data_IF_919330565407
#
_entry.id   IF_919330565407
#
_cell.length_a   1.000
_cell.length_b   1.000
_cell.length_c   1.000
_cell.angle_alpha   90.00
_cell.angle_beta   90.00
_cell.angle_gamma   90.00
#
_symmetry.space_group_name_H-M   'P 1'
#
loop_
_entity.id
_entity.type
_entity.pdbx_description
1 polymer ?
#
# COMPACT_ATOMS: atom_id res chain seq x y z
N UNK A 1 -22.59 8.68 17.28
CA UNK A 1 -21.98 8.55 16.24
C UNK A 1 -20.97 9.35 15.85
N UNK A 2 -20.92 10.50 15.95
CA UNK A 2 -20.02 11.48 15.89
C UNK A 2 -18.73 11.64 16.36
N UNK A 3 -18.16 10.91 16.96
CA UNK A 3 -17.22 11.39 18.31
C UNK A 3 -15.73 10.10 18.08
N UNK A 4 -15.86 8.95 16.92
CA UNK A 4 -15.04 8.39 16.86
C UNK A 4 -14.01 9.18 15.75
N UNK A 5 -14.55 9.75 14.81
CA UNK A 5 -13.83 9.96 13.47
C UNK A 5 -14.02 11.25 13.72
N UNK A 6 -14.22 12.29 14.81
CA UNK A 6 -13.52 13.10 15.61
C UNK A 6 -11.82 12.91 16.13
N UNK A 7 -11.88 11.96 16.49
CA UNK A 7 -10.75 11.51 17.54
C UNK A 7 -9.53 10.80 16.23
N UNK A 8 -9.93 11.28 15.25
CA UNK A 8 -8.93 10.67 13.68
C UNK A 8 -8.19 11.27 13.26
N UNK A 9 -9.08 12.73 12.99
CA UNK A 9 -8.36 13.77 12.24
C UNK A 9 -8.09 13.27 10.82
N UNK A 10 -9.04 12.42 10.07
CA UNK A 10 -9.06 12.40 8.67
C UNK A 10 -10.29 13.01 8.08
N UNK A 11 -10.18 13.52 6.70
CA UNK A 11 -11.35 14.18 6.14
C UNK A 11 -11.54 13.50 4.86
N UNK A 12 -12.76 12.63 4.56
CA UNK A 12 -12.57 11.95 2.86
C UNK A 12 -13.63 11.09 3.38
N UNK A 13 -14.30 10.82 2.04
CA UNK A 13 -15.49 9.80 2.20
C UNK A 13 -15.49 8.74 3.04
N UNK A 14 -17.10 8.44 3.27
CA UNK A 14 -17.07 7.14 4.55
C UNK A 14 -16.77 6.04 3.68
N UNK A 15 -15.63 4.91 4.97
CA UNK A 15 -15.22 3.50 4.49
C UNK A 15 -16.87 2.96 3.92
N UNK A 16 -17.12 2.41 3.21
CA UNK A 16 -18.05 1.41 2.37
C UNK A 16 -18.24 0.13 3.39
N UNK A 17 -18.69 0.01 4.36
CA UNK A 17 -19.23 -1.31 5.44
C UNK A 17 -17.83 -2.44 5.58
N UNK A 18 -17.08 -2.75 4.10
CA UNK A 18 -16.55 -3.68 4.32
C UNK A 18 -15.48 -3.36 4.39
N UNK A 19 -14.96 -2.35 4.65
CA UNK A 19 -13.37 -1.49 4.95
C UNK A 19 -12.89 -1.14 6.34
N UNK A 20 -14.11 -1.69 7.44
CA UNK A 20 -13.56 -2.04 8.83
C UNK A 20 -12.41 -2.83 8.53
N UNK A 21 -11.99 -4.05 8.28
CA UNK A 21 -10.92 -4.94 8.16
C UNK A 21 -10.01 -4.29 7.90
N UNK A 22 -10.08 -3.62 6.84
CA UNK A 22 -8.91 -2.66 6.08
C UNK A 22 -8.24 -1.37 7.09
N UNK A 23 -8.79 -0.66 7.84
CA UNK A 23 -9.00 0.22 8.63
C UNK A 23 -8.34 0.08 10.02
N UNK A 24 -8.50 -0.98 10.26
CA UNK A 24 -7.39 -2.21 11.37
C UNK A 24 -6.08 -2.31 10.74
N UNK A 25 -5.78 -2.87 9.53
CA UNK A 25 -4.70 -3.27 8.79
C UNK A 25 -3.33 -1.65 8.26
N UNK A 26 -4.66 -0.97 8.00
CA UNK A 26 -4.00 0.45 8.05
C UNK A 26 -3.15 1.15 9.20
N UNK A 27 -4.19 1.18 10.13
CA UNK A 27 -3.92 1.86 11.29
C UNK A 27 -2.30 1.10 12.24
N UNK A 28 -2.23 -0.02 11.63
CA UNK A 28 -1.43 -0.97 12.39
C UNK A 28 0.32 -1.15 11.43
N UNK A 29 -0.31 -0.85 10.25
CA UNK A 29 0.85 -0.09 9.49
C UNK A 29 0.92 1.19 9.97
N UNK A 30 0.07 2.24 9.95
CA UNK A 30 0.67 3.27 9.94
C UNK A 30 1.47 3.72 11.47
N UNK A 31 0.88 3.34 12.04
CA UNK A 31 1.67 3.31 13.69
C UNK A 31 3.12 2.74 13.72
N UNK A 32 3.37 1.82 12.53
CA UNK A 32 4.56 1.18 12.67
C UNK A 32 5.74 1.99 11.73
N UNK A 33 5.42 3.23 11.06
CA UNK A 33 6.06 3.97 10.03
C UNK A 33 7.02 5.01 10.93
N UNK A 34 8.56 4.54 10.95
CA UNK A 34 9.58 5.46 11.45
C UNK A 34 10.45 5.42 10.15
N UNK A 35 10.82 6.37 10.45
CA UNK A 35 12.37 7.34 9.67
C UNK A 35 11.62 7.75 8.02
N UNK A 36 12.36 8.01 7.07
CA UNK A 36 11.99 8.57 5.89
C UNK A 36 10.34 9.14 5.34
N UNK A 37 9.47 7.80 6.06
CA UNK A 37 8.35 7.88 5.28
C UNK A 37 7.16 8.47 6.64
N UNK A 38 8.04 8.73 7.83
CA UNK A 38 7.30 9.61 9.03
C UNK A 38 6.46 10.65 8.15
N UNK A 39 7.06 11.65 7.00
CA UNK A 39 6.08 12.56 6.79
C UNK A 39 5.58 12.16 5.33
N UNK A 40 5.29 11.01 5.24
CA UNK A 40 4.78 10.12 3.93
C UNK A 40 2.74 10.22 4.43
N UNK A 41 2.20 9.85 2.96
CA UNK A 41 0.88 10.10 2.64
C UNK A 41 -0.15 9.40 3.57
N UNK A 42 0.55 8.48 4.67
CA UNK A 42 -0.59 8.27 5.15
C UNK A 42 -0.31 8.09 6.78
N UNK A 43 0.90 9.87 7.23
CA UNK A 43 0.76 9.90 8.03
C UNK A 43 0.33 11.29 7.96
N UNK A 44 0.01 12.25 6.66
CA UNK A 44 -0.42 13.83 6.67
C UNK A 44 -1.89 13.43 6.89
N UNK A 45 -2.01 14.82 7.30
CA UNK A 45 -3.26 15.28 7.20
C UNK A 45 -4.42 16.11 6.82
N UNK A 46 -5.40 16.65 6.72
CA UNK A 46 -6.42 17.65 5.43
C UNK A 46 -6.03 18.05 4.62
N UNK A 47 -5.41 19.36 4.38
CA UNK A 47 -5.06 19.88 3.60
C UNK A 47 -3.52 19.50 3.42
N UNK A 48 -2.55 18.67 4.49
CA UNK A 48 -0.93 18.59 3.46
C UNK A 48 -1.38 17.30 2.86
N UNK A 49 -2.33 16.45 3.51
CA UNK A 49 -2.74 15.08 2.80
C UNK A 49 -3.24 15.29 1.66
N UNK A 50 -3.93 16.51 1.36
CA UNK A 50 -5.00 16.55 -0.52
C UNK A 50 -3.76 17.17 -1.23
N UNK A 51 -2.63 17.66 -0.75
CA UNK A 51 -2.15 18.14 -1.89
C UNK A 51 -0.63 17.26 -1.99
N UNK A 52 0.09 16.64 -1.15
CA UNK A 52 0.81 15.78 -1.19
C UNK A 52 0.04 14.60 -2.39
N UNK A 53 -1.34 14.62 -2.22
CA UNK A 53 -2.30 13.61 -3.32
C UNK A 53 -1.99 14.13 -4.09
N UNK A 54 -2.56 15.19 -4.72
CA UNK A 54 -2.92 15.73 -5.66
C UNK A 54 -1.60 15.68 -7.17
N UNK A 55 -0.08 15.75 -6.27
CA UNK A 55 1.20 15.24 -6.48
C UNK A 55 1.11 14.05 -6.96
N UNK A 56 0.91 12.96 -5.84
CA UNK A 56 1.46 11.76 -6.30
C UNK A 56 0.33 11.37 -7.32
N UNK A 57 -1.04 11.21 -7.05
CA UNK A 57 -1.97 10.39 -7.59
C UNK A 57 -1.61 10.20 -9.03
N UNK A 58 -1.10 11.44 -10.23
CA UNK A 58 -1.35 11.30 -11.47
C UNK A 58 -0.61 10.23 -12.25
N UNK A 59 0.63 9.92 -10.88
CA UNK A 59 1.74 9.02 -11.52
C UNK A 59 1.22 7.84 -11.67
N UNK A 60 0.51 7.64 -10.87
CA UNK A 60 -0.40 5.76 -10.80
C UNK A 60 -2.35 5.95 -11.43
N UNK A 61 -1.82 6.13 -12.48
CA UNK A 61 -3.27 6.48 -12.96
C UNK A 61 -2.85 5.11 -14.14
N UNK A 62 -4.33 4.81 -14.27
CA UNK A 62 -4.87 3.51 -14.97
C UNK A 62 -3.79 3.40 -15.86
N UNK A 63 -3.56 4.47 -17.10
CA UNK A 63 -2.93 3.84 -17.94
C UNK A 63 -1.42 4.07 -18.07
N UNK A 64 -0.48 4.88 -17.07
CA UNK A 64 0.66 4.74 -16.01
C UNK A 64 0.98 3.32 -15.64
N UNK A 65 -0.21 2.86 -14.70
CA UNK A 65 0.01 1.57 -14.53
C UNK A 65 0.19 0.53 -15.35
N UNK A 66 -0.96 0.51 -16.50
CA UNK A 66 -0.66 -0.90 -17.59
C UNK A 66 0.46 -0.23 -18.51
N UNK A 67 1.37 0.72 -18.28
CA UNK A 67 2.64 0.82 -19.03
C UNK A 67 3.28 0.26 -17.98
N UNK A 68 3.46 0.06 -16.68
CA UNK A 68 4.40 -0.52 -15.62
C UNK A 68 4.13 -2.11 -15.66
N UNK A 69 2.91 -2.73 -16.37
CA UNK A 69 2.60 -3.68 -16.74
C UNK A 69 3.84 -4.87 -16.66
N UNK A 70 4.55 -4.40 -18.16
CA UNK A 70 5.23 -5.00 -18.82
C UNK A 70 6.56 -5.84 -17.54
N UNK A 71 6.92 -4.56 -16.79
CA UNK A 71 7.94 -4.40 -15.83
C UNK A 71 7.24 -5.28 -14.47
N UNK A 72 6.38 -5.46 -14.35
CA UNK A 72 5.40 -6.42 -13.44
C UNK A 72 5.24 -7.72 -13.60
N UNK A 73 5.56 -8.25 -14.55
CA UNK A 73 5.71 -9.28 -15.34
C UNK A 73 6.85 -9.88 -15.52
N UNK A 74 7.99 -8.79 -15.54
CA UNK A 74 9.22 -9.68 -15.83
C UNK A 74 9.88 -10.19 -14.15
N UNK A 75 9.42 -9.41 -13.36
CA UNK A 75 9.83 -9.37 -11.76
C UNK A 75 9.10 -10.75 -11.61
N UNK A 76 7.37 -10.79 -11.80
CA UNK A 76 6.94 -12.05 -11.55
C UNK A 76 7.46 -13.25 -12.14
N UNK A 77 8.10 -13.43 -13.68
CA UNK A 77 8.98 -14.43 -13.91
C UNK A 77 10.01 -14.70 -13.70
N UNK A 78 10.50 -14.00 -13.07
CA UNK A 78 11.77 -14.01 -12.59
C UNK A 78 11.69 -14.75 -11.40
N UNK A 79 11.05 -14.41 -10.73
CA UNK A 79 10.22 -14.83 -9.23
C UNK A 79 9.83 -16.14 -9.50
N UNK A 80 9.01 -16.56 -10.44
CA UNK A 80 8.34 -17.93 -10.64
C UNK A 80 9.87 -18.54 -11.37
N UNK A 81 10.53 -18.65 -12.17
CA UNK A 81 12.06 -19.29 -12.45
C UNK A 81 12.70 -19.71 -10.88
N UNK A 82 12.99 -18.63 -9.81
CA UNK A 82 13.63 -18.78 -8.87
C UNK A 82 13.10 -19.99 -8.00
N UNK A 83 11.46 -20.06 -7.84
CA UNK A 83 10.83 -21.00 -7.26
C UNK A 83 10.68 -22.68 -7.76
N UNK A 84 10.81 -22.29 -9.37
CA UNK A 84 11.20 -23.69 -10.00
C UNK A 84 12.53 -23.93 -9.48
N UNK A 85 13.79 -23.35 -9.55
CA UNK A 85 14.98 -23.95 -9.25
C UNK A 85 14.91 -24.64 -7.50
N UNK A 86 14.32 -23.62 -7.12
CA UNK A 86 13.94 -24.51 -5.31
C UNK A 86 13.30 -25.67 -5.35
N UNK A 87 12.38 -25.62 -6.72
CA UNK A 87 11.53 -26.91 -6.36
C UNK A 87 12.35 -28.25 -6.93
N UNK A 88 13.26 -27.77 -7.81
CA UNK A 88 14.01 -28.69 -8.31
C UNK A 88 15.68 -29.12 -7.75
N UNK A 89 15.77 -28.43 -6.96
CA UNK A 89 16.66 -28.37 -5.64
C UNK A 89 16.32 -29.15 -4.73
N UNK A 90 15.33 -29.15 -4.51
CA UNK A 90 14.29 -29.71 -3.34
C UNK A 90 15.00 -28.95 -1.85
N UNK A 91 15.08 -27.41 -2.38
CA UNK A 91 15.86 -27.04 -1.05
C UNK A 91 14.52 -26.13 -0.50
N UNK A 92 14.50 -25.94 0.88
CA UNK A 92 13.19 -25.18 1.86
C UNK A 92 13.79 -23.55 1.69
N UNK A 93 12.74 -22.88 1.41
CA UNK A 93 13.02 -21.77 1.40
C UNK A 93 11.55 -20.76 2.61
N UNK A 94 12.12 -19.72 2.68
CA UNK A 94 10.78 -18.90 3.58
C UNK A 94 10.12 -18.09 3.02
N UNK A 95 8.88 -18.07 2.85
CA UNK A 95 7.97 -17.17 2.09
C UNK A 95 7.25 -16.09 3.28
N UNK A 96 7.87 -15.13 3.01
CA UNK A 96 7.46 -13.84 3.70
C UNK A 96 5.80 -13.08 3.67
N UNK A 97 4.87 -14.16 3.84
CA UNK A 97 3.56 -13.27 3.26
C UNK A 97 3.12 -11.94 3.78
#
# INVERSE_FOLDING_TARGET
>A
MNHIFRRLEMPGPSPISFLGQIYNIIRKVVEGISGPLEHGLTRLKDEQWKNARSIVSPTFSTAKLKAMYGLMNQVSDMYNKRLLEYADKQEIFDIKV
#
